data_IF_811479496791
#
_entry.id   IF_811479496791
#
_cell.length_a   1.000
_cell.length_b   1.000
_cell.length_c   1.000
_cell.angle_alpha   90.00
_cell.angle_beta   90.00
_cell.angle_gamma   90.00
#
_symmetry.space_group_name_H-M   'P 1'
#
loop_
_entity.id
_entity.type
_entity.pdbx_description
1 polymer ?
#
# COMPACT_ATOMS: atom_id res chain seq x y z
N UNK A 1 17.39 -20.97 -23.37
CA UNK A 1 17.72 -21.88 -22.87
C UNK A 1 17.99 -22.62 -24.02
N UNK A 2 18.84 -24.02 -24.69
CA UNK A 2 18.91 -24.63 -25.50
C UNK A 2 19.19 -25.98 -24.57
N UNK A 3 19.21 -27.31 -24.87
CA UNK A 3 19.36 -28.39 -24.75
C UNK A 3 20.33 -28.81 -23.74
N UNK A 4 21.48 -28.17 -24.70
CA UNK A 4 23.06 -28.34 -23.44
C UNK A 4 23.65 -27.23 -23.33
N UNK A 5 22.92 -25.41 -22.92
CA UNK A 5 23.56 -24.09 -22.64
C UNK A 5 22.32 -23.74 -21.50
N UNK A 6 23.30 -23.32 -20.49
CA UNK A 6 22.65 -22.77 -19.22
C UNK A 6 22.82 -21.36 -19.27
N UNK A 7 22.07 -20.12 -19.52
CA UNK A 7 22.98 -19.09 -18.97
C UNK A 7 22.44 -18.80 -18.07
N UNK A 8 23.73 -18.82 -16.74
CA UNK A 8 23.55 -17.39 -15.73
C UNK A 8 23.54 -15.98 -15.97
N UNK A 9 22.90 -15.28 -15.74
CA UNK A 9 22.48 -13.85 -15.60
C UNK A 9 22.71 -13.26 -14.20
N UNK A 10 23.88 -12.29 -14.22
CA UNK A 10 23.93 -11.61 -13.05
C UNK A 10 22.89 -10.06 -13.02
N UNK A 11 21.70 -10.50 -12.01
CA UNK A 11 20.62 -9.77 -11.45
C UNK A 11 21.73 -8.25 -11.08
N UNK A 12 22.71 -8.69 -10.26
CA UNK A 12 23.01 -7.10 -10.07
C UNK A 12 23.77 -6.38 -11.27
N UNK A 13 24.01 -6.66 -12.29
CA UNK A 13 24.51 -6.01 -13.56
C UNK A 13 23.11 -5.33 -14.10
N UNK A 14 23.05 -3.80 -13.90
CA UNK A 14 22.60 -2.85 -14.22
C UNK A 14 21.87 -3.16 -16.04
N UNK A 15 22.69 -3.49 -16.68
CA UNK A 15 22.73 -3.62 -18.00
C UNK A 15 21.76 -5.02 -17.84
N UNK A 16 22.13 -6.48 -17.52
CA UNK A 16 21.28 -7.66 -17.57
C UNK A 16 20.07 -7.08 -16.95
N UNK A 17 19.64 -6.20 -15.59
CA UNK A 17 18.57 -6.34 -15.08
C UNK A 17 18.37 -4.74 -15.22
N UNK A 18 17.72 -3.59 -15.94
CA UNK A 18 17.79 -2.18 -16.08
C UNK A 18 16.33 -2.14 -15.08
N UNK A 19 16.44 -0.92 -14.48
CA UNK A 19 15.10 -0.28 -13.69
C UNK A 19 14.15 -0.62 -14.54
N UNK A 20 13.48 -0.37 -15.81
CA UNK A 20 12.22 -0.43 -16.08
C UNK A 20 12.23 -1.84 -16.14
N UNK A 21 12.91 -3.10 -16.47
CA UNK A 21 12.76 -4.24 -16.52
C UNK A 21 12.34 -4.70 -15.09
N UNK A 22 12.98 -4.11 -14.34
CA UNK A 22 12.41 -4.14 -13.03
C UNK A 22 11.39 -3.44 -12.42
N UNK A 23 10.94 -2.51 -12.68
CA UNK A 23 9.31 -2.17 -12.23
C UNK A 23 8.72 -2.87 -13.29
N UNK A 24 8.53 -3.39 -14.53
CA UNK A 24 7.73 -4.41 -15.02
C UNK A 24 7.32 -5.59 -14.31
N UNK A 25 8.34 -6.13 -14.17
CA UNK A 25 8.50 -7.10 -12.77
C UNK A 25 7.63 -6.96 -11.65
N UNK A 26 8.35 -6.11 -11.19
CA UNK A 26 7.62 -5.61 -9.82
C UNK A 26 5.61 -5.48 -9.88
N UNK A 27 5.53 -4.25 -10.88
CA UNK A 27 4.10 -4.45 -11.69
C UNK A 27 3.57 -5.81 -11.76
N UNK A 28 4.12 -6.56 -12.36
CA UNK A 28 3.03 -7.80 -12.81
C UNK A 28 3.21 -8.84 -11.24
N UNK A 29 4.09 -9.31 -10.45
CA UNK A 29 4.33 -9.19 -8.99
C UNK A 29 3.05 -8.59 -8.43
N UNK A 30 3.10 -7.32 -8.01
CA UNK A 30 2.15 -6.47 -7.30
C UNK A 30 0.67 -7.03 -8.10
N UNK A 31 0.43 -6.83 -9.35
CA UNK A 31 -0.70 -7.01 -9.39
C UNK A 31 -1.59 -8.75 -9.16
N UNK A 32 -0.86 -9.72 -10.05
CA UNK A 32 -0.73 -10.97 -9.21
C UNK A 32 -1.02 -11.10 -7.49
N UNK A 33 -0.09 -10.58 -7.03
CA UNK A 33 -0.66 -10.49 -5.41
C UNK A 33 -1.79 -10.09 -4.85
N UNK A 34 -1.77 -8.66 -5.54
CA UNK A 34 -3.35 -8.49 -5.41
C UNK A 34 -4.92 -8.80 -5.89
N UNK A 35 -4.50 -9.54 -6.73
CA UNK A 35 -5.91 -10.58 -7.69
C UNK A 35 -5.73 -12.13 -6.60
N UNK A 36 -4.37 -12.28 -6.23
CA UNK A 36 -4.33 -13.59 -5.84
C UNK A 36 -5.20 -13.75 -4.23
N UNK A 37 -4.69 -11.97 -3.70
CA UNK A 37 -5.45 -11.98 -2.14
C UNK A 37 -6.72 -11.71 -2.18
N UNK A 38 -7.35 -11.19 -3.64
CA UNK A 38 -8.36 -11.20 -3.92
C UNK A 38 -9.31 -12.23 -4.17
N UNK A 39 -9.19 -13.38 -5.06
CA UNK A 39 -9.31 -14.36 -5.00
C UNK A 39 -9.02 -15.46 -3.79
N UNK A 40 -8.37 -15.10 -3.08
CA UNK A 40 -7.55 -16.40 -1.54
C UNK A 40 -9.71 -15.47 -0.64
N UNK A 41 -9.66 -14.38 -0.80
CA UNK A 41 -11.07 -13.87 -0.19
C UNK A 41 -12.42 -14.23 -0.88
N UNK A 42 -12.07 -14.07 -1.88
CA UNK A 42 -13.64 -14.69 -2.88
C UNK A 42 -13.68 -16.69 -2.21
N UNK A 43 -12.38 -17.11 -2.18
CA UNK A 43 -12.95 -18.70 -1.91
C UNK A 43 -12.69 -19.44 -0.48
N UNK A 44 -12.04 -18.29 0.17
CA UNK A 44 -12.05 -18.82 1.29
C UNK A 44 -10.29 -19.48 1.02
N UNK A 45 -9.67 -19.73 0.21
CA UNK A 45 -8.47 -20.61 0.32
C UNK A 45 -7.34 -20.37 0.96
N UNK A 46 -7.38 -20.75 2.03
CA UNK A 46 -6.15 -20.24 2.98
C UNK A 46 -4.63 -20.52 1.84
N UNK A 47 -4.40 -21.99 1.51
CA UNK A 47 -3.25 -22.24 0.98
C UNK A 47 -2.56 -20.66 -0.15
N UNK A 48 -3.63 -20.69 -0.58
CA UNK A 48 -3.73 -18.66 -2.05
C UNK A 48 -2.96 -17.79 -1.73
N UNK A 49 -3.34 -17.23 0.24
CA UNK A 49 -3.40 -16.61 0.81
C UNK A 49 -1.98 -16.84 1.38
N UNK A 50 -1.41 -17.93 1.98
CA UNK A 50 -0.09 -18.05 2.18
C UNK A 50 1.02 -18.22 0.92
N UNK A 51 0.66 -18.54 -0.33
CA UNK A 51 1.52 -18.30 -1.42
C UNK A 51 1.35 -16.40 -1.45
N UNK A 52 0.42 -15.98 -1.07
CA UNK A 52 0.61 -14.47 -1.49
C UNK A 52 1.63 -14.08 -0.68
N UNK A 53 1.19 -14.47 1.04
CA UNK A 53 2.69 -13.92 2.05
C UNK A 53 3.42 -14.31 1.74
N UNK A 54 4.05 -15.65 0.80
CA UNK A 54 5.34 -15.75 1.00
C UNK A 54 5.97 -14.76 -0.33
N UNK A 55 4.96 -14.75 -1.14
CA UNK A 55 5.64 -13.87 -2.41
C UNK A 55 5.74 -12.33 -2.13
N UNK A 56 6.00 -11.61 -1.23
CA UNK A 56 6.33 -10.38 0.14
C UNK A 56 7.97 -10.34 -0.73
N UNK A 57 8.56 -11.53 -0.29
CA UNK A 57 10.15 -11.54 -0.20
C UNK A 57 10.25 -11.17 -1.55
N UNK A 58 10.19 -11.51 -2.32
CA UNK A 58 10.04 -11.06 -3.68
C UNK A 58 10.19 -10.03 -4.40
N UNK A 59 9.21 -9.49 -4.18
CA UNK A 59 8.92 -7.62 -4.47
C UNK A 59 9.79 -7.26 -3.68
N UNK A 60 9.67 -7.34 -2.37
CA UNK A 60 11.00 -6.98 -1.35
C UNK A 60 12.36 -6.67 -1.98
N UNK A 61 12.92 -8.07 -2.64
CA UNK A 61 14.46 -8.39 -3.26
C UNK A 61 13.88 -7.54 -4.70
N UNK A 62 13.12 -7.10 -5.09
CA UNK A 62 13.27 -6.09 -6.41
C UNK A 62 13.29 -4.74 -6.02
N UNK A 63 12.35 -4.72 -4.98
CA UNK A 63 12.30 -3.12 -4.45
C UNK A 63 13.92 -2.64 -4.27
N UNK A 64 14.68 -3.27 -3.13
CA UNK A 64 16.23 -3.61 -2.81
C UNK A 64 17.18 -3.40 -3.89
N UNK A 65 17.01 -4.33 -4.93
CA UNK A 65 17.65 -4.24 -5.97
C UNK A 65 17.29 -2.93 -6.51
N UNK A 66 16.21 -2.14 -7.64
CA UNK A 66 16.05 -0.62 -7.58
C UNK A 66 17.20 0.29 -6.52
N UNK A 67 16.50 -0.06 -5.08
CA UNK A 67 17.21 1.06 -4.65
C UNK A 67 18.84 0.92 -4.28
N UNK A 68 18.81 -0.33 -4.51
CA UNK A 68 21.01 -0.27 -4.63
C UNK A 68 21.07 0.03 -6.32
N UNK A 69 20.88 -0.37 -7.29
CA UNK A 69 21.26 0.23 -8.40
C UNK A 69 20.92 1.95 -8.07
N UNK A 70 20.06 2.56 -7.95
CA UNK A 70 19.90 3.90 -7.82
C UNK A 70 20.93 4.89 -6.73
N UNK A 71 21.43 4.08 -5.87
CA UNK A 71 22.19 4.17 -4.82
C UNK A 71 23.99 4.25 -5.97
N UNK A 72 24.01 3.28 -6.43
CA UNK A 72 25.20 3.25 -7.60
C UNK A 72 25.29 4.33 -8.75
N UNK A 73 23.92 4.65 -9.31
CA UNK A 73 24.06 4.93 -10.32
C UNK A 73 24.21 7.21 -9.37
N UNK A 74 23.48 7.32 -8.34
CA UNK A 74 23.71 8.88 -7.99
C UNK A 74 25.72 8.85 -7.45
N UNK A 75 26.08 7.62 -7.45
CA UNK A 75 27.56 7.84 -7.11
C UNK A 75 28.64 7.95 -8.21
N UNK A 76 28.11 7.33 -9.31
CA UNK A 76 29.01 7.46 -10.51
C UNK A 76 28.12 7.89 -11.72
N UNK A 77 28.15 9.11 -11.65
CA UNK A 77 27.95 9.77 -12.89
C UNK A 77 27.87 9.14 -14.42
N UNK A 78 28.86 8.53 -14.62
CA UNK A 78 29.46 8.17 -15.78
C UNK A 78 29.00 6.60 -15.99
N UNK A 79 28.08 6.15 -14.69
CA UNK A 79 26.98 5.27 -15.07
C UNK A 79 26.13 5.39 -15.45
N UNK A 80 25.43 6.66 -15.03
CA UNK A 80 24.45 6.99 -15.84
C UNK A 80 23.90 7.10 -16.90
N UNK A 81 25.24 7.67 -17.48
CA UNK A 81 25.42 7.84 -19.49
C UNK A 81 25.48 6.37 -19.92
N UNK A 82 26.18 5.75 -18.95
CA UNK A 82 26.16 4.10 -19.70
C UNK A 82 24.86 3.80 -19.76
N UNK A 83 23.92 3.81 -18.96
CA UNK A 83 22.63 3.17 -19.45
C UNK A 83 21.37 4.08 -19.51
N UNK A 84 21.90 5.21 -20.10
CA UNK A 84 20.59 5.99 -20.62
C UNK A 84 20.04 6.52 -19.64
N UNK A 85 20.23 6.91 -18.66
CA UNK A 85 19.00 7.54 -17.55
C UNK A 85 19.78 8.61 -16.79
N UNK A 86 19.07 9.60 -16.27
CA UNK A 86 19.81 10.96 -15.52
C UNK A 86 19.86 10.00 -13.69
N UNK A 87 20.16 11.56 -13.08
CA UNK A 87 19.66 11.29 -11.82
C UNK A 87 18.02 11.47 -11.66
N UNK A 88 17.65 12.34 -11.97
CA UNK A 88 15.98 12.25 -12.20
C UNK A 88 15.40 11.04 -12.13
N UNK A 89 15.51 10.16 -13.29
CA UNK A 89 14.92 8.97 -13.71
C UNK A 89 15.53 7.59 -12.19
N UNK A 90 16.46 7.50 -12.51
CA UNK A 90 17.06 7.06 -11.12
C UNK A 90 16.27 7.43 -9.77
N UNK A 91 15.82 8.46 -9.28
CA UNK A 91 14.84 8.93 -8.57
C UNK A 91 13.57 8.28 -8.51
N UNK A 92 13.31 9.27 -9.81
CA UNK A 92 11.65 8.39 -10.23
C UNK A 92 11.18 6.85 -9.75
N UNK A 93 12.19 5.93 -10.59
CA UNK A 93 12.69 4.55 -10.20
C UNK A 93 12.21 4.03 -9.26
N UNK A 94 13.40 5.12 -7.96
CA UNK A 94 12.92 4.73 -6.13
C UNK A 94 11.49 4.74 -5.84
N UNK A 95 10.65 6.16 -6.31
CA UNK A 95 9.46 5.75 -5.94
C UNK A 95 8.67 4.91 -6.39
N UNK A 96 8.54 4.90 -7.75
CA UNK A 96 7.89 3.64 -8.32
C UNK A 96 7.94 2.20 -8.02
N UNK A 97 8.96 1.58 -7.58
CA UNK A 97 9.75 0.42 -6.70
C UNK A 97 8.64 0.76 -5.14
N UNK A 98 9.26 1.68 -4.50
CA UNK A 98 8.22 2.14 -3.33
C UNK A 98 6.76 1.95 -3.39
N UNK A 99 6.05 2.21 -4.39
CA UNK A 99 4.75 2.51 -4.75
C UNK A 99 3.87 0.90 -4.88
N UNK A 100 5.11 0.01 -5.44
CA UNK A 100 4.64 -1.04 -6.29
C UNK A 100 4.31 -2.26 -4.74
N UNK A 101 5.90 -2.47 -4.20
CA UNK A 101 5.84 -2.93 -3.29
C UNK A 101 5.05 -2.44 -1.88
N UNK A 102 4.89 -1.45 -1.91
CA UNK A 102 3.23 -0.86 -1.05
C UNK A 102 2.10 -1.69 -1.39
N UNK A 103 1.88 -1.95 -2.52
CA UNK A 103 0.73 -2.49 -3.11
C UNK A 103 0.99 -4.11 -2.62
N UNK A 104 2.48 -4.70 -2.80
CA UNK A 104 2.71 -5.97 -2.43
C UNK A 104 2.08 -6.08 -1.03
N UNK A 105 2.66 -5.21 0.09
CA UNK A 105 2.24 -5.23 1.56
C UNK A 105 0.97 -5.15 1.79
N UNK A 106 0.19 -4.40 1.25
CA UNK A 106 -1.65 -4.63 1.15
C UNK A 106 -1.98 -5.84 0.71
N UNK A 107 -1.92 -6.55 -0.27
CA UNK A 107 -2.16 -7.55 -0.65
C UNK A 107 -1.80 -8.63 0.25
N UNK A 108 -0.40 -8.73 0.79
CA UNK A 108 -0.03 -9.37 2.06
C UNK A 108 -0.90 -9.55 3.10
N UNK A 109 -1.25 -8.20 3.18
CA UNK A 109 -2.55 -7.58 4.44
C UNK A 109 -3.83 -7.96 4.50
N UNK A 110 -4.28 -8.25 3.10
CA UNK A 110 -5.27 -8.80 3.16
C UNK A 110 -5.54 -10.38 3.14
N UNK A 111 -5.19 -11.08 2.51
CA UNK A 111 -3.87 -12.42 2.25
C UNK A 111 -4.37 -12.88 4.12
N UNK A 112 -3.24 -11.77 4.89
CA UNK A 112 -3.66 -12.29 6.63
C UNK A 112 -4.62 -12.38 7.31
N UNK A 113 -5.41 -11.48 6.73
CA UNK A 113 -7.40 -11.42 7.28
C UNK A 113 -7.74 -12.50 6.40
N UNK A 114 -7.58 -12.99 5.34
CA UNK A 114 -8.21 -14.05 4.66
C UNK A 114 -8.33 -15.54 5.91
N UNK A 115 -7.09 -15.78 6.47
CA UNK A 115 -6.47 -16.48 7.17
C UNK A 115 -7.59 -16.67 8.54
N UNK A 116 -7.25 -15.52 9.14
CA UNK A 116 -7.96 -15.28 10.16
C UNK A 116 -9.45 -15.61 10.59
N UNK A 117 -10.40 -14.45 9.13
CA UNK A 117 -11.75 -14.48 9.36
C UNK A 117 -12.49 -15.89 8.74
N UNK A 118 -13.42 -15.94 9.57
CA UNK A 118 -14.51 -16.91 9.35
C UNK A 118 -15.33 -16.62 8.00
N UNK A 119 -14.86 -16.54 6.74
CA UNK A 119 -15.20 -16.81 5.36
C UNK A 119 -16.45 -16.68 5.16
N UNK A 120 -17.06 -18.02 5.69
CA UNK A 120 -18.75 -18.32 5.04
C UNK A 120 -19.35 -16.99 5.92
N UNK A 121 -18.99 -16.45 6.87
CA UNK A 121 -19.84 -15.25 7.48
C UNK A 121 -19.74 -13.73 6.82
N UNK A 122 -18.86 -13.65 5.61
CA UNK A 122 -19.25 -12.46 4.61
C UNK A 122 -20.46 -12.10 4.27
N UNK A 123 -20.73 -11.37 4.49
CA UNK A 123 -22.01 -10.63 3.60
C UNK A 123 -21.68 -10.87 1.80
N UNK A 124 -22.90 -11.36 0.86
CA UNK A 124 -22.55 -11.09 -0.53
C UNK A 124 -22.10 -9.94 -0.80
N UNK A 125 -22.70 -9.05 -0.58
CA UNK A 125 -23.16 -7.55 -0.62
C UNK A 125 -21.74 -6.75 -0.65
N UNK A 126 -21.06 -7.28 0.72
CA UNK A 126 -20.11 -6.38 1.05
C UNK A 126 -19.09 -7.05 0.08
N UNK A 127 -18.81 -8.17 -0.29
CA UNK A 127 -17.96 -8.95 -0.79
C UNK A 127 -17.83 -8.23 -2.23
N UNK A 128 -19.21 -8.03 -2.99
CA UNK A 128 -19.29 -7.61 -4.11
C UNK A 128 -18.95 -5.79 -4.19
N UNK A 129 -18.65 -5.64 -3.08
CA UNK A 129 -18.16 -4.31 -3.00
C UNK A 129 -16.97 -4.09 -3.01
N UNK A 130 -16.24 -4.91 -2.38
CA UNK A 130 -14.63 -4.57 -2.51
C UNK A 130 -14.03 -5.32 -3.76
N UNK A 131 -14.89 -6.16 -4.37
CA UNK A 131 -14.62 -6.68 -5.45
C UNK A 131 -14.62 -5.40 -6.74
N UNK A 132 -15.89 -5.07 -6.41
CA UNK A 132 -15.59 -3.82 -7.58
C UNK A 132 -14.89 -2.38 -7.24
N UNK A 133 -14.47 -2.11 -5.82
CA UNK A 133 -13.08 -1.39 -5.63
C UNK A 133 -11.87 -1.94 -5.97
N UNK A 134 -11.41 -3.21 -5.43
CA UNK A 134 -10.58 -3.76 -6.05
C UNK A 134 -10.39 -3.65 -7.62
N UNK A 135 -11.42 -4.11 -8.42
CA UNK A 135 -11.26 -3.87 -9.98
C UNK A 135 -11.01 -2.27 -10.89
N UNK A 136 -11.32 -1.12 -10.17
CA UNK A 136 -11.12 0.12 -10.51
C UNK A 136 -9.97 0.53 -9.56
N UNK A 137 -9.36 -0.49 -8.57
CA UNK A 137 -7.57 -0.06 -8.32
C UNK A 137 -7.08 -0.64 -9.24
N UNK A 138 -7.31 -1.53 -9.66
CA UNK A 138 -6.15 -2.50 -11.00
C UNK A 138 -6.32 -1.47 -12.26
N UNK A 139 -7.38 -1.11 -12.49
CA UNK A 139 -7.50 -0.13 -13.92
C UNK A 139 -6.63 0.94 -13.52
N UNK A 140 -6.87 1.58 -12.19
CA UNK A 140 -6.50 2.88 -12.23
C UNK A 140 -4.48 2.66 -11.94
N UNK A 141 -3.83 1.44 -11.29
CA UNK A 141 -2.78 1.12 -11.37
C UNK A 141 -2.38 0.82 -12.94
N UNK A 142 -2.95 -0.11 -13.69
CA UNK A 142 -2.91 -0.67 -15.22
C UNK A 142 -2.75 0.94 -15.88
N UNK A 143 -3.64 1.82 -15.80
CA UNK A 143 -3.53 3.73 -16.32
C UNK A 143 -2.05 3.90 -15.77
N UNK A 144 -1.48 4.08 -14.85
CA UNK A 144 -0.62 4.20 -14.17
C UNK A 144 0.83 3.71 -15.11
N UNK A 145 0.64 2.84 -14.87
CA UNK A 145 1.88 2.18 -15.59
C UNK A 145 2.17 2.49 -17.09
N UNK A 146 1.15 2.44 -18.21
CA UNK A 146 0.61 2.85 -18.79
C UNK A 146 0.86 4.19 -19.66
N UNK A 147 0.46 4.82 -18.96
CA UNK A 147 0.91 6.50 -19.18
C UNK A 147 2.31 6.69 -18.04
N UNK A 148 3.14 5.93 -17.50
CA UNK A 148 4.58 6.60 -17.19
C UNK A 148 5.01 5.82 -18.34
N UNK A 149 4.81 4.59 -18.72
CA UNK A 149 6.03 3.60 -19.98
C UNK A 149 5.97 4.70 -21.53
N UNK A 150 4.37 5.12 -21.97
CA UNK A 150 4.08 5.49 -22.92
C UNK A 150 4.85 7.65 -22.69
N UNK A 151 4.86 8.05 -21.78
CA UNK A 151 5.15 9.40 -21.39
C UNK A 151 4.18 10.18 -21.21
N UNK A 152 2.72 9.79 -21.17
CA UNK A 152 1.74 10.18 -21.91
C UNK A 152 1.10 10.95 -20.47
N UNK A 153 1.31 12.24 -20.85
CA UNK A 153 0.73 13.46 -19.80
C UNK A 153 -0.79 13.52 -19.52
N UNK A 154 -1.19 13.42 -20.47
CA UNK A 154 -2.94 13.03 -20.25
C UNK A 154 -3.77 12.43 -19.75
N UNK A 155 -2.73 11.24 -19.92
CA UNK A 155 -3.57 9.60 -19.59
C UNK A 155 -2.97 9.79 -17.92
N UNK A 156 -2.02 10.16 -17.87
CA UNK A 156 -1.65 10.32 -15.90
C UNK A 156 -2.51 11.54 -15.61
N UNK A 157 -2.79 12.78 -16.03
CA UNK A 157 -4.15 13.37 -15.41
C UNK A 157 -5.43 12.44 -15.63
N UNK A 158 -6.04 11.98 -16.62
CA UNK A 158 -7.36 11.50 -16.59
C UNK A 158 -7.23 10.32 -15.34
N UNK A 159 -6.13 9.49 -15.43
CA UNK A 159 -6.03 8.56 -14.06
C UNK A 159 -6.09 9.09 -12.66
N UNK A 160 -5.44 10.42 -12.43
CA UNK A 160 -5.45 11.14 -11.11
C UNK A 160 -7.36 11.48 -10.83
N UNK A 161 -7.84 11.98 -12.09
CA UNK A 161 -9.56 11.89 -12.06
C UNK A 161 -10.14 11.03 -11.59
N UNK A 162 -9.95 10.01 -12.14
CA UNK A 162 -10.62 8.81 -12.04
C UNK A 162 -10.41 8.25 -10.97
N UNK A 163 -9.93 8.44 -9.53
CA UNK A 163 -9.99 8.16 -8.27
C UNK A 163 -10.87 8.46 -7.32
N UNK A 164 -11.66 9.51 -8.08
CA UNK A 164 -13.19 9.66 -7.19
C UNK A 164 -13.78 8.45 -7.66
N UNK A 165 -14.14 7.84 -8.74
CA UNK A 165 -14.76 6.71 -8.42
C UNK A 165 -14.17 5.60 -7.77
N UNK A 166 -12.88 5.26 -7.75
CA UNK A 166 -12.41 4.41 -6.62
C UNK A 166 -13.13 4.96 -4.94
N UNK A 167 -13.09 6.38 -4.62
CA UNK A 167 -13.58 6.78 -3.69
C UNK A 167 -14.96 6.47 -3.27
N UNK A 168 -15.50 6.52 -4.28
CA UNK A 168 -16.89 6.25 -4.20
C UNK A 168 -17.32 4.79 -4.16
N UNK A 169 -16.59 3.72 -4.76
CA UNK A 169 -16.29 2.57 -4.49
C UNK A 169 -16.51 2.18 -2.80
N UNK A 170 -15.21 2.18 -2.64
CA UNK A 170 -14.87 2.53 -1.37
C UNK A 170 -15.68 2.60 0.01
N UNK A 171 -16.32 4.00 -0.34
CA UNK A 171 -17.90 4.42 0.17
C UNK A 171 -18.69 3.53 0.50
N UNK A 172 -18.90 2.43 -0.59
CA UNK A 172 -20.18 1.35 -0.73
C UNK A 172 -19.48 0.19 0.37
N UNK A 173 -18.51 0.47 0.64
CA UNK A 173 -18.01 -0.96 1.75
C UNK A 173 -18.36 -0.25 3.08
N UNK A 174 -19.63 -0.74 3.51
CA UNK A 174 -20.34 -0.43 4.75
C UNK A 174 -20.28 -1.83 5.28
N UNK A 175 -20.04 -1.78 6.41
CA UNK A 175 -20.20 -2.88 7.66
C UNK A 175 -21.60 -1.82 8.25
N UNK A 176 -22.11 -3.18 8.97
CA UNK A 176 -23.22 -2.68 9.60
C UNK A 176 -22.58 -2.22 11.18
N UNK A 177 -23.92 -1.04 11.72
CA UNK A 177 -23.51 0.09 12.73
C UNK A 177 -23.39 -1.16 13.99
N UNK A 178 -23.31 -1.73 14.34
CA UNK A 178 -23.62 -3.06 15.12
C UNK A 178 -21.99 -3.44 15.88
N UNK A 179 -20.99 -3.49 14.87
CA UNK A 179 -19.79 -3.90 15.40
C UNK A 179 -19.03 -2.57 15.81
N UNK A 180 -18.53 -2.59 17.36
CA UNK A 180 -17.11 -1.74 16.88
C UNK A 180 -16.11 -1.83 16.23
N UNK A 181 -15.90 -1.15 15.05
CA UNK A 181 -14.89 -1.31 14.15
C UNK A 181 -13.84 -0.78 14.87
N UNK A 182 -12.33 -1.84 14.79
CA UNK A 182 -10.93 -1.24 14.69
C UNK A 182 -10.22 -1.35 13.52
N UNK A 183 -9.83 0.03 13.21
CA UNK A 183 -9.30 0.19 11.91
C UNK A 183 -8.26 0.59 12.24
N UNK A 184 -7.03 0.19 11.94
CA UNK A 184 -5.67 0.65 10.85
C UNK A 184 -6.09 1.98 9.86
N UNK A 185 -5.13 2.88 10.33
CA UNK A 185 -4.64 3.76 9.50
C UNK A 185 -3.55 3.82 9.34
N UNK A 186 -3.09 3.89 8.13
CA UNK A 186 -1.73 3.90 7.34
C UNK A 186 -1.27 5.65 7.00
N UNK A 187 -0.49 6.78 7.70
CA UNK A 187 -0.07 7.60 7.37
C UNK A 187 1.11 7.48 6.47
N UNK A 188 1.41 8.25 5.19
CA UNK A 188 2.37 8.63 4.77
C UNK A 188 3.02 9.87 5.18
N UNK A 189 4.13 9.83 5.85
CA UNK A 189 4.79 10.64 6.40
C UNK A 189 5.48 11.33 5.63
N UNK A 190 5.80 12.67 5.66
CA UNK A 190 6.24 13.81 4.94
C UNK A 190 7.78 13.61 4.89
N UNK A 191 7.59 14.16 6.25
CA UNK A 191 8.96 14.43 6.98
C UNK A 191 9.53 13.51 8.09
N UNK A 192 10.72 12.72 7.54
CA UNK A 192 11.21 11.43 7.93
C UNK A 192 12.42 12.06 9.45
N UNK A 193 11.39 11.77 10.40
CA UNK A 193 12.18 12.14 11.77
C UNK A 193 11.16 12.61 12.67
N UNK A 194 10.14 12.76 11.88
CA UNK A 194 8.90 13.42 12.85
C UNK A 194 7.55 12.31 13.41
N UNK A 195 8.19 11.08 13.50
CA UNK A 195 7.23 9.69 13.38
C UNK A 195 6.48 9.46 14.90
N UNK A 196 7.97 10.00 15.47
CA UNK A 196 7.56 9.83 17.06
C UNK A 196 6.89 10.95 17.96
N UNK A 197 6.91 11.98 17.17
CA UNK A 197 6.33 13.45 17.98
C UNK A 197 4.60 13.25 17.24
N UNK A 198 4.11 12.71 16.32
CA UNK A 198 2.95 12.39 15.61
C UNK A 198 2.49 11.06 16.64
N UNK A 199 3.69 10.20 16.89
CA UNK A 199 2.73 9.58 17.91
C UNK A 199 1.95 9.69 19.30
N UNK A 200 3.13 10.99 19.92
CA UNK A 200 3.21 11.55 21.25
C UNK A 200 1.95 12.30 21.11
N UNK A 201 1.55 13.09 20.01
CA UNK A 201 0.37 13.82 19.65
C UNK A 201 -0.70 13.37 19.84
N UNK A 202 -0.96 12.06 19.40
CA UNK A 202 -2.17 11.31 19.43
C UNK A 202 -1.86 10.23 20.32
N UNK A 203 -1.51 10.61 21.22
CA UNK A 203 -1.81 9.38 23.02
C UNK A 203 -2.44 10.65 23.60
N UNK A 204 -2.54 12.27 23.56
CA UNK A 204 -3.46 12.97 23.94
C UNK A 204 -4.97 13.14 22.97
N UNK A 205 -4.65 12.85 22.17
CA UNK A 205 -6.08 12.96 20.97
C UNK A 205 -7.42 12.44 21.45
N UNK A 206 -8.83 12.89 21.70
CA UNK A 206 -9.79 12.31 22.28
C UNK A 206 -11.17 13.41 21.56
N UNK A 207 -12.01 12.27 21.01
CA UNK A 207 -12.90 12.42 20.70
C UNK A 207 -14.05 13.89 21.31
N UNK A 208 -14.61 14.72 20.13
CA UNK A 208 -15.31 15.95 20.67
C UNK A 208 -16.46 15.14 21.49
N UNK A 209 -17.28 16.26 22.02
CA UNK A 209 -18.49 16.19 22.76
C UNK A 209 -19.79 15.03 21.71
N UNK A 210 -20.07 14.22 21.86
CA UNK A 210 -20.74 13.59 20.91
C UNK A 210 -20.23 12.47 20.29
N UNK A 211 -19.34 12.19 20.13
CA UNK A 211 -18.78 11.04 19.22
C UNK A 211 -18.13 10.53 20.34
N UNK A 212 -18.36 8.91 19.82
CA UNK A 212 -17.47 7.61 20.52
C UNK A 212 -16.51 7.25 19.58
N UNK A 213 -14.98 7.51 19.95
CA UNK A 213 -13.97 7.00 19.00
C UNK A 213 -12.59 7.03 19.88
N UNK A 214 -11.99 5.91 19.82
CA UNK A 214 -10.41 6.31 20.73
C UNK A 214 -9.49 4.99 20.13
N UNK A 215 -8.52 6.42 20.00
CA UNK A 215 -6.93 5.53 19.58
C UNK A 215 -6.41 4.31 20.49
N UNK A 216 -6.19 3.20 19.76
CA UNK A 216 -5.94 2.06 20.58
C UNK A 216 -4.40 1.92 20.65
N UNK A 217 -3.48 2.17 19.74
CA UNK A 217 -2.58 2.15 19.29
C UNK A 217 -2.03 3.27 17.95
N UNK A 218 -0.84 3.38 18.28
CA UNK A 218 0.11 4.30 17.17
C UNK A 218 1.06 4.23 17.49
N UNK A 219 1.69 3.39 16.18
CA UNK A 219 3.27 3.53 16.21
C UNK A 219 3.90 3.56 14.76
N UNK A 220 5.35 4.25 14.81
CA UNK A 220 6.11 4.24 13.68
C UNK A 220 6.47 3.00 13.24
N UNK A 221 6.15 2.97 11.63
CA UNK A 221 6.91 1.65 11.20
C UNK A 221 8.20 1.81 10.92
N UNK A 222 9.23 0.66 11.41
CA UNK A 222 10.71 1.36 11.90
C UNK A 222 11.36 0.77 10.39
N UNK A 223 11.89 1.84 9.66
CA UNK A 223 12.61 2.17 8.66
C UNK A 223 11.63 2.82 7.57
N UNK A 224 10.57 2.63 8.16
CA UNK A 224 9.31 3.32 6.73
C UNK A 224 8.64 4.93 6.65
N UNK A 225 8.38 5.29 5.72
CA UNK A 225 7.03 6.66 5.71
C UNK A 225 6.01 6.16 6.48
N UNK A 226 5.87 5.33 7.02
CA UNK A 226 4.31 4.97 7.64
C UNK A 226 4.22 4.95 9.05
N UNK A 227 3.28 5.48 9.68
CA UNK A 227 2.64 5.42 10.66
C UNK A 227 1.17 4.57 10.47
N UNK A 228 1.34 3.67 11.68
CA UNK A 228 0.05 2.82 11.59
C UNK A 228 -0.85 3.04 12.75
N UNK A 229 -1.37 3.57 12.84
CA UNK A 229 -2.86 3.97 14.05
C UNK A 229 -3.96 3.50 14.02
N UNK A 230 -4.00 2.04 15.19
CA UNK A 230 -5.23 1.83 15.26
C UNK A 230 -6.47 2.87 16.02
N UNK A 231 -7.62 2.37 15.66
CA UNK A 231 -8.97 3.38 16.09
C UNK A 231 -10.35 2.53 16.94
N UNK A 232 -10.57 2.49 17.24
CA UNK A 232 -12.06 1.91 17.78
C UNK A 232 -12.89 3.04 17.48
N UNK A 233 -14.40 3.05 16.92
CA UNK A 233 -15.16 3.76 16.75
C UNK A 233 -16.53 3.09 16.64
N UNK A 234 -17.54 3.65 16.90
CA UNK A 234 -18.61 3.06 16.59
C UNK A 234 -19.76 3.43 15.60
N UNK A 235 -19.42 4.65 14.90
CA UNK A 235 -20.11 5.19 13.66
C UNK A 235 -18.81 5.16 13.01
N UNK A 236 -18.93 5.24 11.21
CA UNK A 236 -17.93 5.48 10.21
C UNK A 236 -17.80 6.67 10.14
N UNK A 237 -19.10 7.61 10.49
CA UNK A 237 -18.69 9.17 10.57
C UNK A 237 -17.53 9.47 11.28
N UNK A 238 -17.37 8.72 12.76
CA UNK A 238 -16.17 8.95 13.69
C UNK A 238 -14.66 9.19 13.04
N UNK A 239 -14.44 8.24 11.97
CA UNK A 239 -13.53 8.58 11.10
C UNK A 239 -12.86 9.65 10.23
N UNK A 240 -14.38 10.53 9.85
CA UNK A 240 -14.03 11.52 9.15
C UNK A 240 -13.25 12.77 10.25
N UNK A 241 -14.01 12.64 11.19
CA UNK A 241 -12.87 13.20 12.67
C UNK A 241 -12.02 13.04 12.92
N UNK A 242 -11.26 11.91 13.04
CA UNK A 242 -10.12 11.54 12.80
C UNK A 242 -9.18 12.34 11.98
N UNK A 243 -9.38 11.85 10.80
CA UNK A 243 -9.17 12.13 9.29
C UNK A 243 -8.90 13.96 8.91
N UNK A 244 -9.74 14.24 9.78
CA UNK A 244 -9.78 15.46 9.25
C UNK A 244 -8.93 16.59 10.72
N UNK A 245 -8.67 15.66 11.68
CA UNK A 245 -7.35 16.23 12.71
C UNK A 245 -6.28 16.44 11.89
N UNK A 246 -6.02 14.98 11.12
CA UNK A 246 -4.54 15.62 10.14
C UNK A 246 -4.63 16.21 9.46
N UNK A 247 -5.68 16.63 8.79
CA UNK A 247 -5.40 17.59 7.39
C UNK A 247 -5.82 18.94 8.12
N UNK A 248 -6.12 18.88 9.55
CA UNK A 248 -6.95 20.15 9.97
C UNK A 248 -5.06 21.29 11.01
N UNK A 249 -5.02 19.89 11.83
CA UNK A 249 -4.02 20.20 12.72
C UNK A 249 -2.49 20.73 11.67
N UNK A 250 -1.76 21.88 12.62
CA UNK A 250 -1.18 22.52 12.10
C UNK A 250 0.35 22.11 12.17
N UNK A 251 0.66 20.77 12.73
CA UNK A 251 1.81 19.96 12.85
C UNK A 251 1.85 19.34 11.77
N UNK A 252 0.41 18.68 12.15
CA UNK A 252 -0.26 16.93 11.21
C UNK A 252 0.17 17.23 10.15
N UNK A 253 -1.01 18.32 9.63
CA UNK A 253 -0.86 18.78 7.58
C UNK A 253 0.16 18.80 7.53
N UNK A 254 1.73 19.24 8.34
CA UNK A 254 2.72 19.24 7.69
C UNK A 254 3.79 18.17 7.16
N UNK A 255 3.23 17.18 8.26
CA UNK A 255 3.90 16.15 8.64
C UNK A 255 3.35 14.64 7.40
N UNK A 256 2.05 14.91 7.04
CA UNK A 256 1.47 13.96 6.68
C UNK A 256 1.01 14.30 5.27
N UNK A 257 1.63 13.48 4.42
CA UNK A 257 1.04 13.45 2.74
C UNK A 257 0.22 13.23 2.60
N UNK A 258 -0.22 11.82 3.07
CA UNK A 258 -1.69 11.28 2.33
C UNK A 258 -1.92 10.36 3.59
N UNK A 259 -3.03 10.20 3.79
CA UNK A 259 -4.10 9.10 4.48
C UNK A 259 -4.26 8.16 4.04
N UNK A 260 -4.15 7.20 3.64
CA UNK A 260 -4.37 5.47 3.18
C UNK A 260 -5.30 5.22 4.17
N UNK A 261 -6.49 5.17 4.42
CA UNK A 261 -7.54 4.63 4.98
C UNK A 261 -7.98 2.97 4.39
N UNK A 262 -7.51 1.95 5.01
CA UNK A 262 -8.19 0.79 4.56
C UNK A 262 -7.98 -0.13 5.88
N UNK A 263 -9.51 0.10 6.48
CA UNK A 263 -10.77 -0.98 6.95
C UNK A 263 -9.69 -1.94 8.23
N UNK A 264 -10.58 -1.84 9.17
CA UNK A 264 -11.00 -2.75 10.11
C UNK A 264 -11.13 -4.30 10.27
N UNK A 265 -10.49 -4.61 11.21
CA UNK A 265 -10.46 -5.97 11.78
C UNK A 265 -11.54 -6.09 13.05
N UNK A 266 -11.66 -7.66 13.10
CA UNK A 266 -13.35 -7.61 13.79
C UNK A 266 -12.41 -8.23 15.37
N UNK A 267 -13.54 -8.05 16.07
CA UNK A 267 -13.93 -7.98 18.06
C UNK A 267 -12.49 -8.81 18.64
N UNK A 268 -12.09 -8.50 19.20
CA UNK A 268 -11.58 -9.39 20.62
C UNK A 268 -10.34 -9.67 20.23
N UNK A 269 -9.37 -8.88 20.56
CA UNK A 269 -8.18 -8.98 20.40
C UNK A 269 -8.29 -9.38 22.49
N UNK A 270 -8.47 -10.13 22.72
CA UNK A 270 -7.98 -9.99 24.77
C UNK A 270 -6.63 -10.00 24.73
N UNK A 271 -5.93 -8.81 25.31
CA UNK A 271 -5.07 -8.22 25.27
C UNK A 271 -4.58 -8.63 27.02
N UNK A 272 -4.12 -9.84 26.91
CA UNK A 272 -3.79 -9.78 28.24
C UNK A 272 -2.27 -9.67 28.59
N UNK A 273 -2.66 -9.16 29.89
CA UNK A 273 -1.44 -7.96 30.55
C UNK A 273 -0.37 -8.55 31.03
#
# INVERSE_FOLDING_TARGET
>A
ESDNIIIIKDLLDPKEMPFEKTIKRMYILANSMHEDALKALETGAKRLAEKVIESNDDIDRLNWLVERQAHIVLRDIILCQKLDITLEDASNYKFISRFLERIGDHAVKIAKNVILIDYQKIDKKLYNNIMKASEISLELLNMSLDAWLKKDLNLANENIESIQKLTNACNAIKISPNSEYLVEIGFIIEIIGTQWKIVEKLKHFQPIEGHDWKITYSSPTYGGWDLIIECVFNSLSDLDEIVSFFRTDNDLKEWIDATTTLISTKKNFEIKL
#
